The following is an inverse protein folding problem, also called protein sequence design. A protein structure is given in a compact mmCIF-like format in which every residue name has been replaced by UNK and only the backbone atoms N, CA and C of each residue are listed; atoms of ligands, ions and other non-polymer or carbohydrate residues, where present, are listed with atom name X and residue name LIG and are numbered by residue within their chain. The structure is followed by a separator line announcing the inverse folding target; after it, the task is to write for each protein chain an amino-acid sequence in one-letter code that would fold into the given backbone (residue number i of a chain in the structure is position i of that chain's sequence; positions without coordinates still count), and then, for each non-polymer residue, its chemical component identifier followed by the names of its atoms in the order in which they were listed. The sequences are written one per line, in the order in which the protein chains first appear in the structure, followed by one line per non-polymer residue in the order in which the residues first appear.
data_IF_551953220186
#
_entry.id   IF_551953220186
#
_cell.length_a   1.000
_cell.length_b   1.000
_cell.length_c   1.000
_cell.angle_alpha   90.00
_cell.angle_beta   90.00
_cell.angle_gamma   90.00
#
_symmetry.space_group_name_H-M   'P 1'
#
loop_
_entity.id
_entity.type
_entity.pdbx_description
1 polymer ?
#
# COMPACT_ATOMS: atom_id res chain seq x y z
N UNK A 1 -65.63 13.72 -49.27
CA UNK A 1 -64.89 13.93 -49.91
C UNK A 1 -63.77 14.74 -49.35
N UNK A 2 -62.22 14.50 -49.38
CA UNK A 2 -61.92 13.33 -49.66
C UNK A 2 -60.25 12.73 -49.36
N UNK A 3 -60.56 11.77 -48.45
CA UNK A 3 -59.59 11.33 -47.27
C UNK A 3 -59.84 9.85 -46.79
N UNK A 4 -60.97 9.10 -46.95
CA UNK A 4 -60.63 8.51 -47.79
C UNK A 4 -60.00 7.83 -48.70
N UNK A 5 -58.79 7.07 -48.58
CA UNK A 5 -58.59 5.92 -50.05
C UNK A 5 -57.08 5.68 -49.85
N UNK A 6 -56.02 5.92 -48.78
CA UNK A 6 -54.49 5.44 -49.25
C UNK A 6 -54.24 4.79 -47.83
N UNK A 7 -54.37 4.13 -47.16
CA UNK A 7 -53.73 2.77 -47.48
C UNK A 7 -54.07 2.12 -47.00
N UNK A 8 -54.78 1.31 -47.17
CA UNK A 8 -55.45 -0.38 -47.50
C UNK A 8 -53.74 -1.17 -48.31
N UNK A 9 -53.26 -1.68 -47.58
CA UNK A 9 -51.75 -2.83 -48.38
C UNK A 9 -51.41 -2.96 -46.95
N UNK A 10 -50.80 -4.20 -46.36
CA UNK A 10 -50.52 -5.05 -47.03
C UNK A 10 -51.09 -6.23 -45.92
N UNK A 11 -52.52 -6.75 -46.24
CA UNK A 11 -52.58 -7.98 -45.52
C UNK A 11 -52.33 -8.92 -46.37
N UNK A 12 -51.42 -9.75 -46.57
CA UNK A 12 -50.84 -10.79 -47.06
C UNK A 12 -49.81 -11.46 -46.36
N UNK A 13 -50.46 -12.47 -45.57
CA UNK A 13 -50.72 -13.58 -46.38
C UNK A 13 -49.70 -14.40 -46.18
N UNK A 14 -48.94 -15.45 -45.46
CA UNK A 14 -48.53 -16.34 -45.46
C UNK A 14 -48.29 -17.22 -44.12
N UNK A 15 -49.06 -18.41 -44.15
CA UNK A 15 -49.27 -19.32 -43.36
C UNK A 15 -47.60 -20.00 -44.04
N UNK A 16 -46.27 -19.67 -43.28
CA UNK A 16 -45.81 -20.66 -42.40
C UNK A 16 -45.84 -21.38 -41.30
N UNK A 17 -45.89 -22.57 -41.32
CA UNK A 17 -45.74 -23.26 -39.98
C UNK A 17 -43.87 -23.47 -39.56
N UNK A 18 -43.31 -22.45 -39.02
CA UNK A 18 -42.17 -22.24 -38.28
C UNK A 18 -42.31 -23.05 -37.16
N UNK A 19 -41.98 -24.44 -37.04
CA UNK A 19 -41.71 -24.91 -35.85
C UNK A 19 -40.42 -23.89 -34.85
N UNK A 20 -40.89 -23.21 -33.85
CA UNK A 20 -40.65 -23.00 -33.08
C UNK A 20 -38.80 -23.68 -32.28
N UNK A 21 -38.01 -23.28 -33.09
CA UNK A 21 -37.02 -24.52 -31.94
C UNK A 21 -37.11 -23.92 -30.46
N UNK A 22 -37.56 -24.50 -29.70
CA UNK A 22 -37.57 -24.26 -27.95
C UNK A 22 -36.24 -23.14 -27.73
N UNK A 23 -37.10 -22.50 -27.15
CA UNK A 23 -35.86 -21.00 -27.13
C UNK A 23 -35.20 -21.77 -26.25
N UNK A 24 -33.55 -21.83 -27.42
CA UNK A 24 -32.32 -22.19 -26.39
C UNK A 24 -32.20 -21.30 -25.13
N UNK A 25 -32.63 -21.90 -24.22
CA UNK A 25 -32.28 -21.60 -22.76
C UNK A 25 -30.39 -21.74 -22.43
N UNK A 26 -30.00 -19.96 -22.81
CA UNK A 26 -28.70 -20.01 -22.70
C UNK A 26 -29.24 -20.76 -21.28
N UNK A 27 -28.19 -21.66 -20.97
CA UNK A 27 -27.80 -22.17 -19.68
C UNK A 27 -28.06 -20.56 -18.80
N UNK A 28 -28.43 -20.66 -17.30
CA UNK A 28 -28.32 -19.84 -17.04
C UNK A 28 -26.86 -19.85 -16.06
N UNK A 29 -26.11 -18.52 -15.85
CA UNK A 29 -25.08 -18.72 -15.30
C UNK A 29 -25.11 -19.42 -13.92
N UNK A 30 -24.40 -20.68 -14.29
CA UNK A 30 -24.37 -21.59 -12.83
C UNK A 30 -23.63 -20.35 -11.82
N UNK A 31 -24.53 -20.68 -10.73
CA UNK A 31 -23.84 -19.68 -9.85
C UNK A 31 -21.88 -19.96 -9.35
N UNK A 32 -20.97 -19.17 -9.75
CA UNK A 32 -19.94 -19.97 -9.37
C UNK A 32 -19.52 -20.27 -7.94
N UNK A 33 -19.38 -20.86 -7.58
CA UNK A 33 -19.27 -21.16 -6.24
C UNK A 33 -18.22 -20.64 -5.88
N UNK A 34 -18.67 -19.96 -4.36
CA UNK A 34 -16.99 -18.90 -4.08
C UNK A 34 -15.60 -19.74 -4.28
N UNK A 35 -14.73 -19.15 -5.25
CA UNK A 35 -13.35 -19.79 -5.55
C UNK A 35 -12.86 -19.37 -4.19
N UNK A 36 -12.34 -20.68 -3.29
CA UNK A 36 -11.56 -20.32 -2.32
C UNK A 36 -9.91 -19.66 -2.55
N UNK A 37 -9.22 -18.52 -1.92
CA UNK A 37 -8.42 -17.77 -2.24
C UNK A 37 -6.97 -18.44 -2.52
N UNK A 38 -6.11 -18.28 -3.17
CA UNK A 38 -5.35 -18.95 -3.68
C UNK A 38 -4.07 -18.34 -2.80
N UNK A 39 -3.74 -19.28 -1.62
CA UNK A 39 -2.69 -18.54 -0.90
C UNK A 39 -1.05 -18.69 -1.20
N UNK A 40 -0.21 -17.59 -2.04
CA UNK A 40 1.28 -17.67 -2.80
C UNK A 40 2.78 -17.89 -1.55
N UNK A 41 1.97 -17.41 -0.08
CA UNK A 41 2.98 -18.07 0.96
C UNK A 41 2.79 -16.94 1.94
N UNK A 42 3.61 -17.07 3.03
CA UNK A 42 3.85 -16.33 4.15
C UNK A 42 4.88 -15.30 4.00
N UNK A 43 4.24 -13.75 4.20
CA UNK A 43 5.37 -12.77 3.92
C UNK A 43 5.30 -11.86 5.76
N UNK A 44 6.22 -11.72 5.81
CA UNK A 44 6.60 -11.51 7.09
C UNK A 44 7.21 -9.68 7.50
N UNK A 45 6.62 -9.04 7.95
CA UNK A 45 6.43 -7.53 8.19
C UNK A 45 7.24 -7.32 9.69
N UNK A 46 7.90 -5.79 9.93
CA UNK A 46 8.50 -5.41 10.66
C UNK A 46 7.12 -4.62 11.61
N UNK A 47 6.63 -3.94 10.93
CA UNK A 47 5.34 -3.25 11.50
C UNK A 47 4.27 -2.93 10.64
N UNK A 48 3.25 -2.27 11.93
CA UNK A 48 1.95 -2.65 11.06
C UNK A 48 1.70 -1.53 10.04
N UNK A 49 2.36 -0.51 9.66
CA UNK A 49 2.20 0.28 8.39
C UNK A 49 2.71 -0.57 7.50
N UNK A 50 3.82 -1.42 7.37
CA UNK A 50 4.61 -1.93 6.47
C UNK A 50 3.20 -3.37 5.84
N UNK A 51 2.96 -4.13 6.94
CA UNK A 51 1.92 -5.05 6.92
C UNK A 51 0.73 -3.98 6.00
N UNK A 52 0.47 -3.15 6.17
CA UNK A 52 -0.83 -2.75 5.24
C UNK A 52 0.01 -1.87 3.80
N UNK A 53 0.84 -2.34 3.68
CA UNK A 53 1.32 -1.94 2.24
C UNK A 53 1.38 -3.02 1.74
N UNK A 54 1.78 -3.86 2.75
CA UNK A 54 1.82 -5.73 2.07
C UNK A 54 0.96 -6.14 1.90
N UNK A 55 -0.30 -5.97 2.54
CA UNK A 55 -1.73 -6.57 1.69
C UNK A 55 -2.27 -5.47 1.53
N UNK A 56 -2.31 -4.64 0.82
CA UNK A 56 -2.94 -3.70 -0.04
C UNK A 56 -2.53 -4.00 -1.18
N UNK A 57 -1.31 -4.81 -1.68
CA UNK A 57 -0.74 -5.33 -2.82
C UNK A 57 -0.77 -7.08 -2.64
N UNK A 58 -0.92 -7.78 -1.93
CA UNK A 58 -1.30 -9.03 -1.99
C UNK A 58 -2.42 -9.44 -1.54
N UNK A 59 -3.27 -8.71 -1.07
CA UNK A 59 -4.88 -9.04 -0.99
C UNK A 59 -4.88 -10.24 -0.21
N UNK A 60 -5.67 -11.26 -0.13
CA UNK A 60 -6.26 -12.82 0.22
C UNK A 60 -5.32 -13.56 0.19
N UNK A 61 -4.60 -13.18 -1.30
CA UNK A 61 -3.52 -14.18 -2.07
C UNK A 61 -2.34 -14.50 -1.18
N UNK A 62 -2.22 -13.84 -0.01
CA UNK A 62 -0.90 -13.91 1.14
C UNK A 62 -0.83 -14.08 2.98
N UNK A 63 -0.63 -14.30 3.21
CA UNK A 63 -0.49 -14.70 4.65
C UNK A 63 0.80 -13.65 5.32
N UNK A 64 -0.15 -12.95 5.89
CA UNK A 64 0.91 -11.48 6.84
C UNK A 64 1.23 -11.67 8.40
N UNK A 65 2.23 -11.74 8.51
CA UNK A 65 2.42 -12.26 9.79
C UNK A 65 3.55 -10.65 10.72
N UNK A 66 3.81 -10.56 11.92
CA UNK A 66 4.34 -9.38 12.31
C UNK A 66 5.63 -9.70 13.18
N UNK A 67 6.76 -9.58 12.79
CA UNK A 67 7.66 -9.29 13.60
C UNK A 67 7.82 -8.89 15.11
N UNK A 68 7.13 -7.84 15.74
CA UNK A 68 6.53 -7.39 16.79
C UNK A 68 5.21 -7.94 17.09
N UNK A 69 5.08 -8.77 18.20
CA UNK A 69 3.49 -9.21 18.28
C UNK A 69 2.79 -8.09 19.81
N UNK A 70 3.77 -7.90 20.27
CA UNK A 70 3.58 -6.66 21.39
C UNK A 70 3.85 -5.02 21.02
N UNK A 71 2.72 -4.60 21.96
CA UNK A 71 2.71 -3.01 21.82
C UNK A 71 4.13 -2.44 22.33
N UNK A 72 4.73 -2.84 21.33
CA UNK A 72 6.57 -2.32 21.96
C UNK A 72 6.95 -1.11 21.14
N UNK A 73 7.56 -0.14 21.21
CA UNK A 73 7.75 0.96 20.13
C UNK A 73 9.43 0.39 18.96
N UNK A 74 9.25 0.54 17.55
CA UNK A 74 9.80 -0.28 16.83
C UNK A 74 11.40 0.00 16.92
N UNK A 75 11.46 1.51 17.74
CA UNK A 75 13.07 1.40 18.09
C UNK A 75 13.46 0.78 19.16
N UNK A 76 12.88 0.16 19.98
CA UNK A 76 12.73 -0.06 21.29
C UNK A 76 13.00 -2.05 21.01
N UNK A 77 12.36 -2.35 20.16
CA UNK A 77 11.88 -3.35 19.85
C UNK A 77 13.25 -4.68 19.31
N UNK A 78 13.52 -5.40 19.75
CA UNK A 78 14.34 -6.52 19.86
C UNK A 78 14.19 -8.05 19.66
N UNK A 79 14.41 -8.89 18.39
CA UNK A 79 13.40 -10.02 17.84
C UNK A 79 14.29 -11.10 19.25
N UNK A 80 12.85 -11.85 19.56
CA UNK A 80 13.23 -13.25 20.21
C UNK A 80 13.84 -14.34 19.47
N UNK A 81 14.13 -15.13 20.04
CA UNK A 81 14.71 -16.38 19.43
C UNK A 81 13.35 -17.20 18.43
N UNK A 82 12.44 -17.03 19.08
CA UNK A 82 10.86 -17.42 18.57
C UNK A 82 11.01 -16.47 16.97
N UNK A 83 10.69 -15.31 17.29
CA UNK A 83 10.76 -14.52 16.26
C UNK A 83 11.65 -15.03 14.97
N UNK A 84 13.19 -14.92 15.56
CA UNK A 84 13.84 -15.52 14.12
C UNK A 84 13.82 -16.63 13.63
N UNK A 85 13.11 -17.68 14.37
CA UNK A 85 12.92 -18.96 13.77
C UNK A 85 11.83 -18.62 12.70
N UNK A 86 10.45 -18.12 13.07
CA UNK A 86 9.73 -17.08 12.61
C UNK A 86 10.22 -16.28 11.65
N UNK A 87 11.02 -15.74 11.21
CA UNK A 87 10.91 -14.70 10.23
C UNK A 87 12.30 -15.97 9.55
N UNK A 88 12.96 -17.06 10.13
CA UNK A 88 13.67 -18.02 8.56
C UNK A 88 13.16 -19.09 8.18
N UNK A 89 11.62 -18.98 8.42
CA UNK A 89 10.50 -19.80 7.92
C UNK A 89 9.62 -19.06 6.97
N UNK A 90 9.67 -17.91 6.73
CA UNK A 90 9.03 -16.73 5.92
C UNK A 90 9.35 -16.74 4.65
N UNK A 91 8.53 -16.59 3.50
CA UNK A 91 9.23 -16.65 2.31
C UNK A 91 9.64 -14.87 1.72
N UNK A 92 9.29 -13.82 2.37
CA UNK A 92 9.64 -12.81 2.62
C UNK A 92 9.51 -12.18 3.70
N UNK A 93 10.49 -11.16 3.37
CA UNK A 93 10.76 -10.29 4.89
C UNK A 93 10.35 -8.62 4.13
N UNK A 94 9.72 -7.55 4.64
CA UNK A 94 9.56 -6.95 4.45
C UNK A 94 9.68 -5.69 5.53
N UNK A 95 10.43 -4.69 5.40
CA UNK A 95 10.58 -3.41 7.01
C UNK A 95 10.73 -2.07 6.11
N UNK A 96 10.56 -0.96 7.13
CA UNK A 96 10.36 0.16 6.65
C UNK A 96 11.86 0.89 6.30
N UNK A 97 12.71 0.22 6.92
CA UNK A 97 14.41 1.04 6.42
C UNK A 97 14.58 2.26 6.96
N UNK A 98 15.40 3.11 6.33
CA UNK A 98 16.06 4.14 6.54
C UNK A 98 16.51 4.50 8.48
N UNK A 99 17.04 2.91 8.66
CA UNK A 99 16.80 2.90 10.23
C UNK A 99 16.12 3.09 11.23
N UNK A 100 14.57 2.75 10.34
CA UNK A 100 13.67 2.58 11.43
C UNK A 100 13.59 1.53 12.44
N UNK A 101 14.08 0.48 11.97
CA UNK A 101 14.47 -0.63 12.80
C UNK A 101 16.07 -1.03 13.04
N UNK A 102 15.84 -0.56 13.85
CA UNK A 102 18.00 -0.90 14.07
C UNK A 102 18.31 -2.43 14.03
N UNK A 103 17.71 -3.15 14.62
CA UNK A 103 17.35 -4.77 15.05
C UNK A 103 17.58 -5.27 13.61
N UNK A 104 17.25 -4.79 12.70
CA UNK A 104 17.34 -5.50 10.93
C UNK A 104 18.29 -6.24 10.36
N UNK A 105 19.25 -4.93 10.39
CA UNK A 105 20.49 -5.78 9.60
C UNK A 105 21.61 -6.70 10.33
N UNK A 106 21.60 -6.21 11.84
CA UNK A 106 22.28 -7.35 13.06
C UNK A 106 21.64 -8.67 12.83
N UNK A 107 20.31 -8.65 12.36
CA UNK A 107 19.58 -10.08 12.70
C UNK A 107 19.48 -10.67 11.26
N UNK A 108 19.54 -9.91 10.51
CA UNK A 108 19.53 -10.51 9.12
C UNK A 108 21.02 -11.55 9.03
N UNK A 109 22.03 -10.66 9.21
CA UNK A 109 23.47 -10.81 9.09
C UNK A 109 23.98 -12.22 10.12
N UNK A 110 23.07 -12.24 11.16
CA UNK A 110 23.21 -13.48 12.17
C UNK A 110 23.15 -14.79 11.51
N UNK A 111 21.73 -14.53 11.06
CA UNK A 111 20.91 -15.58 10.31
C UNK A 111 22.00 -16.56 9.69
N UNK A 112 21.71 -17.88 9.03
CA UNK A 112 22.18 -19.01 8.40
C UNK A 112 21.48 -18.70 7.15
N UNK A 113 19.82 -18.59 7.45
CA UNK A 113 19.13 -18.56 6.69
C UNK A 113 17.98 -17.48 6.32
N UNK A 114 18.51 -16.32 5.84
CA UNK A 114 17.53 -15.08 6.33
C UNK A 114 16.64 -15.03 5.25
N UNK A 115 15.31 -14.97 4.92
CA UNK A 115 14.31 -14.87 3.79
C UNK A 115 15.13 -13.40 3.16
N UNK A 116 14.55 -13.71 1.66
CA UNK A 116 14.84 -12.26 0.98
C UNK A 116 14.03 -11.45 1.47
N UNK A 117 14.60 -10.37 1.94
CA UNK A 117 14.39 -9.11 3.10
C UNK A 117 14.41 -7.50 1.58
N UNK A 118 13.09 -7.07 2.05
CA UNK A 118 12.92 -5.39 1.36
C UNK A 118 12.69 -4.49 1.97
N UNK A 119 13.28 -3.10 2.01
CA UNK A 119 12.71 -2.23 2.77
C UNK A 119 11.44 -1.24 1.65
N UNK A 120 10.77 -0.59 2.24
CA UNK A 120 9.76 -0.16 1.49
C UNK A 120 9.78 1.50 1.42
N UNK A 121 11.31 2.02 2.01
CA UNK A 121 11.21 3.69 2.10
C UNK A 121 13.07 3.55 1.75
N UNK A 122 13.19 4.49 0.85
CA UNK A 122 14.57 4.63 0.40
C UNK A 122 14.85 6.39 0.07
N UNK A 123 15.88 6.85 0.05
CA UNK A 123 16.41 7.97 -0.07
C UNK A 123 15.55 8.56 -1.31
N UNK A 124 15.49 9.64 -1.32
CA UNK A 124 14.92 10.25 -2.72
C UNK A 124 15.97 9.88 -3.60
N UNK A 125 17.28 10.31 -3.31
CA UNK A 125 18.55 10.26 -4.67
C UNK A 125 19.02 9.47 -4.93
N UNK A 126 18.54 7.92 -4.13
CA UNK A 126 18.80 6.77 -4.17
C UNK A 126 20.58 6.69 -3.65
N UNK A 127 21.12 7.46 -2.96
CA UNK A 127 21.87 7.63 -1.59
C UNK A 127 21.98 6.63 -0.88
N UNK A 128 22.86 6.06 -0.43
CA UNK A 128 23.29 6.03 0.81
C UNK A 128 23.20 6.79 2.04
N UNK A 129 22.95 6.74 3.18
CA UNK A 129 22.23 7.36 4.30
C UNK A 129 23.63 8.53 4.69
N UNK A 130 24.84 8.27 4.26
CA UNK A 130 26.33 9.14 4.65
C UNK A 130 26.11 10.53 3.34
N UNK A 131 25.72 9.55 2.64
CA UNK A 131 25.94 10.81 1.05
C UNK A 131 24.67 11.60 1.00
N UNK A 132 23.32 11.24 1.58
CA UNK A 132 22.48 12.31 2.07
C UNK A 132 22.83 12.87 2.74
N UNK A 133 23.28 12.66 4.11
CA UNK A 133 23.77 13.55 5.04
C UNK A 133 25.11 14.72 4.53
N UNK A 134 25.73 14.51 4.04
CA UNK A 134 26.59 15.21 3.41
C UNK A 134 26.03 15.89 2.25
N UNK A 135 24.87 15.77 1.43
CA UNK A 135 24.08 17.03 1.01
C UNK A 135 23.53 17.59 1.84
N UNK A 136 22.77 17.16 2.36
CA UNK A 136 21.60 18.03 3.72
C UNK A 136 22.96 19.08 4.54
N UNK A 137 23.89 18.99 4.78
CA UNK A 137 24.37 19.53 5.39
C UNK A 137 25.11 20.63 4.35
N UNK A 138 25.49 20.51 2.86
CA UNK A 138 26.14 21.09 2.16
C UNK A 138 25.06 22.05 1.60
N UNK A 139 23.20 21.38 1.36
CA UNK A 139 21.92 22.27 1.17
C UNK A 139 22.26 23.45 2.35
N UNK A 140 22.48 22.89 3.37
CA UNK A 140 22.28 24.04 5.00
C UNK A 140 23.29 24.53 4.80
N UNK A 141 24.33 24.52 4.52
CA UNK A 141 25.62 25.39 4.68
C UNK A 141 25.14 26.69 3.30
N UNK A 142 24.97 26.46 2.04
CA UNK A 142 24.23 26.94 0.97
C UNK A 142 23.35 28.05 1.49
N UNK A 143 21.80 27.40 2.16
CA UNK A 143 21.25 28.42 2.33
C UNK A 143 21.77 29.25 3.47
N UNK A 144 22.36 28.38 4.81
CA UNK A 144 22.83 29.77 5.41
C UNK A 144 23.76 30.86 5.23
N UNK A 145 24.41 30.54 3.48
CA UNK A 145 25.66 31.34 2.86
C UNK A 145 24.67 32.47 1.87
N UNK A 146 23.92 32.01 1.25
CA UNK A 146 22.80 32.34 0.12
C UNK A 146 21.88 33.08 0.03
N UNK A 147 21.56 33.43 1.15
CA UNK A 147 19.80 33.50 1.30
C UNK A 147 18.30 33.23 0.66
N UNK A 148 17.47 33.45 0.54
CA UNK A 148 17.05 34.77 1.35
C UNK A 148 17.23 34.78 3.20
N UNK A 149 17.53 35.90 3.77
CA UNK A 149 17.33 35.71 5.29
C UNK A 149 15.91 36.80 5.29
N UNK A 150 14.63 36.20 4.68
CA UNK A 150 13.70 36.38 5.89
C UNK A 150 13.74 37.00 7.00
N UNK A 151 13.75 38.10 7.51
CA UNK A 151 14.01 38.30 8.79
C UNK A 151 12.24 38.01 9.31
N UNK A 152 11.74 37.20 9.65
CA UNK A 152 10.96 36.89 10.52
C UNK A 152 10.81 37.92 12.01
N UNK A 153 10.22 39.12 11.68
CA UNK A 153 9.82 39.78 12.73
C UNK A 153 9.04 39.09 13.65
N UNK A 154 8.75 38.18 14.67
CA UNK A 154 8.23 38.02 15.68
C UNK A 154 7.74 39.58 16.28
N UNK A 155 6.41 39.63 15.93
CA UNK A 155 5.95 41.52 16.49
C UNK A 155 6.18 40.51 18.23
N UNK A 156 6.85 41.49 18.82
CA UNK A 156 6.55 41.51 20.35
C UNK A 156 5.37 42.18 20.52
N UNK A 157 4.28 41.71 21.06
CA UNK A 157 3.16 42.15 21.63
C UNK A 157 3.91 43.02 22.99
N UNK A 158 4.27 44.60 22.87
CA UNK A 158 4.20 45.51 23.92
C UNK A 158 3.12 44.94 24.77
N UNK A 159 2.41 44.22 25.04
CA UNK A 159 1.46 44.71 26.15
C UNK A 159 1.99 44.75 27.64
N UNK A 160 2.22 46.00 27.79
CA UNK A 160 2.41 46.64 28.94
C UNK A 160 1.01 47.04 30.07
N UNK A 161 0.96 46.23 30.84
CA UNK A 161 -0.31 46.08 31.98
C UNK A 161 0.18 46.41 32.96
N UNK A 162 0.55 47.91 33.50
CA UNK A 162 0.80 47.70 34.93
C UNK A 162 0.10 47.75 35.66
N UNK A 163 0.66 46.68 36.41
CA UNK A 163 -0.15 46.37 38.08
C UNK A 163 0.65 46.36 39.13
N UNK A 164 0.34 48.17 39.26
CA UNK A 164 0.80 48.38 41.00
C UNK A 164 -0.61 48.03 41.68
N UNK A 165 -0.17 47.02 42.59
CA UNK A 165 -0.79 47.09 43.79
C UNK A 165 0.42 46.27 45.39
#
# INVERSE_FOLDING_TARGET
MVSLIMIMSSLAGCLSEDIQPSPIIEPEPTPEEPEEPVIYGNVMVSTYHVGELVKAVGGENIHVDYMSQDNIPVHDYEPSPADIVRLAESDLFFYHGLGLEPWVESTLASMTNAPPSFMTHTMQSGETTLDYDSLLVSNLCELMTEGPFETTTLGMMDDHDDHDD
#
